data_IF_780242388448
#
_entry.id   IF_780242388448
#
_cell.length_a   1.000
_cell.length_b   1.000
_cell.length_c   1.000
_cell.angle_alpha   90.00
_cell.angle_beta   90.00
_cell.angle_gamma   90.00
#
_symmetry.space_group_name_H-M   'P 1'
#
loop_
_entity.id
_entity.type
_entity.pdbx_description
1 polymer ?
#
# COMPACT_ATOMS: atom_id res chain seq x y z
N UNK A 1 -4.60 16.44 -20.66
CA UNK A 1 -4.26 15.34 -19.25
C UNK A 1 -4.74 16.16 -18.01
N UNK A 2 -5.74 15.63 -17.30
CA UNK A 2 -6.48 15.67 -16.02
C UNK A 2 -6.85 14.80 -14.96
N UNK A 3 -6.17 13.20 -15.09
CA UNK A 3 -6.49 11.92 -14.30
C UNK A 3 -5.20 11.52 -14.03
N UNK A 4 -4.26 12.52 -14.21
CA UNK A 4 -2.59 12.28 -13.64
C UNK A 4 -2.35 13.23 -12.22
N UNK A 5 -1.90 12.90 -11.44
CA UNK A 5 -1.43 13.74 -10.51
C UNK A 5 -0.27 12.99 -9.37
N UNK A 6 1.14 13.78 -9.37
CA UNK A 6 1.93 13.07 -8.69
C UNK A 6 2.54 13.75 -7.32
N UNK A 7 2.67 12.93 -6.32
CA UNK A 7 2.84 13.39 -4.89
C UNK A 7 4.56 12.33 -4.77
N UNK A 8 4.74 13.22 -3.45
CA UNK A 8 5.73 12.61 -2.90
C UNK A 8 5.86 12.36 -1.34
N UNK A 9 4.70 12.54 -1.18
CA UNK A 9 4.02 12.14 0.28
C UNK A 9 3.04 11.51 0.19
N UNK A 10 3.34 10.19 1.05
CA UNK A 10 2.09 9.44 1.20
C UNK A 10 0.64 9.89 2.17
N UNK A 11 0.56 10.76 2.66
CA UNK A 11 -0.90 11.52 2.69
C UNK A 11 -1.68 11.90 1.56
N UNK A 12 -1.30 12.05 0.55
CA UNK A 12 -1.88 12.49 -0.77
C UNK A 12 -2.67 11.24 -1.68
N UNK A 13 -2.52 9.76 -0.71
CA UNK A 13 -3.47 8.79 -1.02
C UNK A 13 -4.30 8.59 -0.43
N UNK A 14 -4.90 9.41 1.28
CA UNK A 14 -5.95 9.47 1.99
C UNK A 14 -7.15 9.03 1.72
N UNK A 15 -7.25 9.42 0.29
CA UNK A 15 -8.78 9.62 -0.34
C UNK A 15 -8.54 8.53 -1.68
N UNK A 16 -7.71 7.76 -1.74
CA UNK A 16 -7.74 6.73 -2.81
C UNK A 16 -8.42 5.11 -2.26
N UNK A 17 -9.34 4.99 -3.36
CA UNK A 17 -9.98 3.80 -3.36
C UNK A 17 -9.27 2.21 -3.57
N UNK A 18 -8.33 2.61 -4.37
CA UNK A 18 -7.51 1.54 -4.50
C UNK A 18 -6.14 1.65 -4.52
N UNK A 19 -5.13 1.26 -4.15
CA UNK A 19 -3.82 1.58 -4.03
C UNK A 19 -2.94 0.97 -4.65
N UNK A 20 -1.94 0.35 -5.38
CA UNK A 20 -0.83 -0.52 -5.96
C UNK A 20 0.27 -0.17 -5.39
N UNK A 21 0.71 -0.58 -4.60
CA UNK A 21 2.67 -0.33 -4.12
C UNK A 21 3.96 -0.86 -4.96
N UNK A 22 4.20 -0.51 -5.46
CA UNK A 22 5.67 -1.19 -6.82
C UNK A 22 6.74 0.02 -6.43
N UNK A 23 7.16 -0.40 -5.01
CA UNK A 23 8.35 0.20 -4.60
C UNK A 23 9.30 -1.47 -4.89
N UNK A 24 10.66 -0.61 -5.36
CA UNK A 24 11.53 -1.49 -4.82
C UNK A 24 11.36 -2.96 -4.57
N UNK A 25 11.91 -4.27 -4.99
CA UNK A 25 11.44 -6.04 -4.28
C UNK A 25 12.09 -5.99 -3.16
N UNK A 26 12.20 -5.26 -2.41
CA UNK A 26 13.00 -5.37 -0.92
C UNK A 26 12.30 -5.19 0.11
N UNK A 27 12.15 -6.67 1.05
CA UNK A 27 11.29 -6.89 2.33
C UNK A 27 10.69 -5.78 3.25
N UNK A 28 12.03 -5.10 3.60
CA UNK A 28 12.11 -3.91 4.25
C UNK A 28 11.32 -3.02 4.05
N UNK A 29 11.79 -1.92 2.75
CA UNK A 29 10.89 -1.37 1.94
C UNK A 29 9.58 -1.38 1.57
N UNK A 30 8.87 -2.51 1.08
CA UNK A 30 7.50 -2.98 1.00
C UNK A 30 6.83 -2.72 2.52
N UNK A 31 7.52 -3.47 3.30
CA UNK A 31 6.83 -3.32 4.63
C UNK A 31 6.67 -1.93 5.04
N UNK A 32 7.88 -0.81 5.16
CA UNK A 32 7.61 0.39 5.54
C UNK A 32 6.59 0.74 4.62
N UNK A 33 6.40 0.55 3.48
CA UNK A 33 5.65 1.51 2.75
C UNK A 33 4.15 1.46 2.91
N UNK A 34 3.82 -0.04 2.82
CA UNK A 34 2.49 -0.51 3.73
C UNK A 34 2.20 0.39 4.63
N UNK A 35 2.69 -0.17 5.74
CA UNK A 35 2.91 0.21 6.89
C UNK A 35 2.61 1.75 7.32
N UNK A 36 3.11 2.60 6.26
CA UNK A 36 2.89 4.31 6.06
C UNK A 36 1.84 4.10 5.33
N UNK A 37 1.37 3.68 4.15
CA UNK A 37 -0.03 3.60 3.34
C UNK A 37 -1.02 3.46 4.29
N UNK A 38 -1.27 2.14 4.95
CA UNK A 38 -1.81 1.86 5.91
C UNK A 38 -3.14 2.36 6.94
N UNK A 39 -1.53 3.35 7.45
CA UNK A 39 -1.96 4.06 8.57
C UNK A 39 -2.67 5.74 8.54
N UNK A 40 -3.02 5.61 6.80
CA UNK A 40 -3.14 7.44 6.26
C UNK A 40 -4.38 7.39 5.52
N UNK A 41 -4.21 5.73 4.31
CA UNK A 41 -5.73 5.63 3.71
C UNK A 41 -6.94 4.95 4.39
N UNK A 42 -8.18 5.71 3.67
CA UNK A 42 -9.64 4.61 4.15
C UNK A 42 -9.28 3.24 5.15
N UNK A 43 -9.73 2.87 6.10
CA UNK A 43 -10.09 1.57 6.34
C UNK A 43 -10.70 0.92 5.16
N UNK A 44 -12.05 1.86 4.26
CA UNK A 44 -12.39 0.71 3.07
C UNK A 44 -11.49 0.39 1.84
N UNK A 45 -10.44 1.35 1.73
CA UNK A 45 -9.71 1.48 0.67
C UNK A 45 -9.13 -0.42 0.37
N UNK A 46 -8.89 -0.68 -1.05
CA UNK A 46 -8.33 -1.86 -0.68
C UNK A 46 -6.43 -1.25 -1.09
N UNK A 47 -5.52 -1.95 -0.93
CA UNK A 47 -4.33 -2.29 -0.63
C UNK A 47 -3.75 -3.38 -1.17
N UNK A 48 -3.06 -2.87 -2.38
CA UNK A 48 -2.25 -4.08 -3.29
C UNK A 48 -1.05 -4.00 -3.11
N UNK A 49 -0.30 -5.03 -3.57
CA UNK A 49 1.20 -4.97 -3.84
C UNK A 49 1.51 -5.99 -4.75
N UNK A 50 2.13 -4.95 -6.42
CA UNK A 50 2.75 -5.65 -7.18
C UNK A 50 4.13 -6.57 -6.73
N UNK A 51 4.46 -7.51 -5.69
CA UNK A 51 5.09 -8.41 -5.68
C UNK A 51 5.01 -9.66 -6.56
N UNK A 52 6.54 -9.97 -6.67
CA UNK A 52 6.86 -11.10 -7.59
C UNK A 52 7.58 -12.27 -6.40
N UNK A 53 8.01 -11.52 -5.58
CA UNK A 53 9.08 -12.76 -4.80
C UNK A 53 8.97 -12.54 -3.24
N UNK A 54 8.43 -11.86 -2.96
CA UNK A 54 8.11 -11.56 -1.56
C UNK A 54 6.63 -12.23 -0.92
N UNK A 55 6.57 -12.72 -0.24
CA UNK A 55 5.23 -14.17 0.07
C UNK A 55 4.18 -12.68 0.43
N UNK A 56 3.53 -12.72 0.01
CA UNK A 56 2.03 -11.84 0.62
C UNK A 56 1.45 -12.12 1.65
N UNK A 57 1.48 -13.50 2.21
CA UNK A 57 1.52 -13.75 3.68
C UNK A 57 1.92 -12.81 4.55
N UNK A 58 3.63 -12.96 4.43
CA UNK A 58 4.37 -12.58 5.22
C UNK A 58 4.13 -10.38 5.44
N UNK A 59 3.76 -10.49 4.05
CA UNK A 59 3.43 -8.87 3.93
C UNK A 59 2.07 -8.26 4.42
N UNK A 60 1.40 -9.16 4.51
CA UNK A 60 -0.06 -9.02 5.42
C UNK A 60 0.28 -9.23 6.64
N UNK A 61 1.03 -9.44 7.86
CA UNK A 61 1.35 -9.47 8.94
C UNK A 61 1.64 -8.17 9.90
N UNK A 62 2.00 -7.38 8.96
CA UNK A 62 2.06 -6.03 9.43
C UNK A 62 0.79 -4.46 9.32
N UNK A 63 -0.49 -5.24 8.99
CA UNK A 63 -1.35 -4.82 8.09
C UNK A 63 -2.46 -4.77 9.94
N UNK A 64 -3.04 -3.70 9.36
CA UNK A 64 -3.91 -3.34 10.68
C UNK A 64 -5.74 -4.34 10.61
N UNK A 65 -5.90 -4.47 11.22
CA UNK A 65 -6.76 -6.40 11.78
C UNK A 65 -7.78 -6.18 10.56
N UNK A 66 -8.23 -4.39 11.04
CA UNK A 66 -9.80 -4.27 9.88
C UNK A 66 -9.69 -3.86 8.52
N UNK A 67 -8.76 -4.39 7.59
CA UNK A 67 -8.26 -4.33 6.33
C UNK A 67 -8.74 -5.22 5.13
N UNK A 68 -9.60 -5.06 4.21
CA UNK A 68 -9.66 -6.00 3.23
C UNK A 68 -8.59 -6.10 2.55
N UNK A 69 -8.01 -7.61 2.46
CA UNK A 69 -6.75 -8.04 2.61
C UNK A 69 -5.59 -7.63 1.04
N UNK A 70 -4.36 -7.55 1.37
CA UNK A 70 -3.76 -7.26 0.54
C UNK A 70 -3.84 -8.55 -1.03
N UNK A 71 -3.86 -8.26 -2.23
CA UNK A 71 -3.27 -8.89 -2.68
C UNK A 71 -2.45 -8.37 -3.95
#
# INVERSE_FOLDING_TARGET
MRRLSFSTTVSAFAESDFIIEAVTEDVLTKQQILISLDAVIRPDAVLATNTSSVSITKLGEWQSPHRNALL
#
